data_IF_882767409854
#
_entry.id   IF_882767409854
#
_cell.length_a   1.000
_cell.length_b   1.000
_cell.length_c   1.000
_cell.angle_alpha   90.00
_cell.angle_beta   90.00
_cell.angle_gamma   90.00
#
_symmetry.space_group_name_H-M   'P 1'
#
loop_
_entity.id
_entity.type
_entity.pdbx_description
1 polymer ?
#
# COMPACT_ATOMS: atom_id res chain seq x y z
N UNK A 1 -9.18 17.71 6.10
CA UNK A 1 -10.37 16.98 6.99
C UNK A 1 -12.01 16.92 6.39
N UNK A 2 -12.27 18.16 6.04
CA UNK A 2 -13.87 18.06 6.06
C UNK A 2 -13.83 17.46 4.26
N UNK A 3 -12.47 17.82 3.41
CA UNK A 3 -12.12 17.65 2.13
C UNK A 3 -11.90 15.97 1.86
N UNK A 4 -11.33 15.64 2.73
CA UNK A 4 -10.67 13.84 2.96
C UNK A 4 -12.40 13.32 3.41
N UNK A 5 -12.98 13.71 4.19
CA UNK A 5 -13.84 13.47 4.38
C UNK A 5 -15.64 13.29 3.18
N UNK A 6 -15.42 14.54 2.66
CA UNK A 6 -16.16 14.70 1.43
C UNK A 6 -15.97 13.47 0.12
N UNK A 7 -14.67 13.23 0.11
CA UNK A 7 -13.95 12.33 -0.57
C UNK A 7 -14.06 10.63 -0.59
N UNK A 8 -14.07 10.39 1.33
CA UNK A 8 -14.77 9.64 1.81
C UNK A 8 -16.16 8.81 0.94
N UNK A 9 -16.89 10.03 1.15
CA UNK A 9 -18.19 9.91 0.71
C UNK A 9 -18.25 9.62 -0.64
N UNK A 10 -17.46 10.28 -1.29
CA UNK A 10 -17.61 10.18 -2.43
C UNK A 10 -17.27 8.51 -2.94
N UNK A 11 -16.11 8.14 -2.65
CA UNK A 11 -15.95 6.97 -3.02
C UNK A 11 -16.86 5.76 -2.68
N UNK A 12 -17.43 5.90 -1.36
CA UNK A 12 -18.97 5.21 -0.39
C UNK A 12 -19.90 5.10 -1.90
N UNK A 13 -20.46 6.04 -1.95
CA UNK A 13 -21.24 6.22 -3.51
C UNK A 13 -20.99 5.71 -4.32
N UNK A 14 -19.80 5.80 -5.25
CA UNK A 14 -19.30 5.33 -6.70
C UNK A 14 -19.37 3.49 -6.21
N UNK A 15 -18.64 3.41 -5.06
CA UNK A 15 -18.90 1.53 -4.78
C UNK A 15 -20.35 0.88 -4.72
N UNK A 16 -21.01 2.13 -3.93
CA UNK A 16 -22.56 1.43 -3.93
C UNK A 16 -23.18 1.13 -5.38
N UNK A 17 -22.96 2.39 -6.46
CA UNK A 17 -23.18 2.40 -8.02
C UNK A 17 -22.69 1.33 -8.34
N UNK A 18 -21.64 0.72 -8.26
CA UNK A 18 -20.70 0.19 -9.37
C UNK A 18 -21.32 -1.40 -8.79
N UNK A 19 -21.38 -1.76 -7.10
CA UNK A 19 -22.21 -2.59 -6.79
C UNK A 19 -23.82 -3.19 -7.46
N UNK A 20 -24.65 -1.31 -7.76
CA UNK A 20 -25.86 -1.91 -7.73
C UNK A 20 -25.66 -2.31 -9.29
N UNK A 21 -24.90 -1.66 -10.12
CA UNK A 21 -24.41 -1.57 -11.42
C UNK A 21 -24.08 -2.93 -11.95
N UNK A 22 -23.12 -3.67 -11.33
CA UNK A 22 -22.57 -4.75 -11.94
C UNK A 22 -23.15 -5.81 -11.25
N UNK A 23 -23.35 -5.84 -9.84
CA UNK A 23 -23.56 -6.99 -8.52
C UNK A 23 -23.36 -7.05 -8.00
N UNK A 24 -23.68 -7.40 -6.68
CA UNK A 24 -23.52 -7.55 -5.26
C UNK A 24 -23.30 -8.53 -4.54
N UNK A 25 -22.71 -9.89 -5.30
CA UNK A 25 -22.24 -11.09 -4.70
C UNK A 25 -21.04 -10.39 -4.29
N UNK A 26 -20.31 -10.95 -3.11
CA UNK A 26 -19.00 -10.68 -2.15
C UNK A 26 -17.96 -10.89 -3.58
N UNK A 27 -17.66 -11.37 -4.54
CA UNK A 27 -16.72 -11.69 -4.94
C UNK A 27 -16.60 -10.41 -5.79
N UNK A 28 -18.05 -10.28 -6.72
CA UNK A 28 -18.14 -8.54 -7.58
C UNK A 28 -17.67 -7.46 -6.38
N UNK A 29 -17.99 -7.43 -5.23
CA UNK A 29 -17.76 -6.20 -4.36
C UNK A 29 -16.32 -6.41 -4.06
N UNK A 30 -15.46 -7.34 -3.52
CA UNK A 30 -14.02 -7.42 -3.98
C UNK A 30 -13.63 -6.79 -5.00
N UNK A 31 -13.52 -7.65 -6.12
CA UNK A 31 -13.06 -6.82 -7.27
C UNK A 31 -13.28 -5.34 -7.35
N UNK A 32 -14.70 -5.01 -7.01
CA UNK A 32 -14.94 -3.31 -7.50
C UNK A 32 -14.46 -2.61 -6.08
N UNK A 33 -13.84 -3.17 -5.18
CA UNK A 33 -12.81 -2.39 -4.53
C UNK A 33 -11.82 -2.14 -4.87
N UNK A 34 -11.21 -3.55 -5.67
CA UNK A 34 -9.69 -3.60 -5.79
C UNK A 34 -9.33 -2.53 -6.84
N UNK A 35 -10.20 -2.79 -8.14
CA UNK A 35 -10.50 -1.70 -9.05
C UNK A 35 -10.21 -0.54 -8.72
N UNK A 36 -11.70 0.37 -7.37
CA UNK A 36 -11.17 1.65 -7.27
C UNK A 36 -10.00 2.12 -6.45
N UNK A 37 -9.64 1.23 -5.62
CA UNK A 37 -8.45 1.41 -5.11
C UNK A 37 -7.25 1.64 -5.59
N UNK A 38 -6.61 0.29 -6.89
CA UNK A 38 -5.77 0.90 -7.46
C UNK A 38 -6.26 2.02 -8.71
N UNK A 39 -7.53 2.30 -8.92
CA UNK A 39 -7.49 3.09 -9.70
C UNK A 39 -7.27 4.82 -9.37
N UNK A 40 -7.49 5.16 -7.88
CA UNK A 40 -7.43 6.09 -6.79
C UNK A 40 -5.50 5.93 -6.54
N UNK A 41 -5.25 5.09 -6.38
CA UNK A 41 -3.41 4.79 -6.02
C UNK A 41 -2.83 5.37 -7.62
N UNK A 42 -3.66 5.24 -8.74
CA UNK A 42 -3.03 5.23 -9.86
C UNK A 42 -3.08 6.77 -9.91
N UNK A 43 -3.86 7.53 -9.72
CA UNK A 43 -4.52 8.80 -9.66
C UNK A 43 -3.47 9.82 -9.04
N UNK A 44 -2.78 9.21 -7.52
CA UNK A 44 -2.47 10.42 -6.92
C UNK A 44 -1.09 9.63 -7.19
N UNK A 45 -0.73 8.80 -7.88
CA UNK A 45 0.86 8.85 -8.68
C UNK A 45 1.12 9.47 -10.16
N UNK A 46 0.06 10.51 -10.43
CA UNK A 46 -0.01 10.96 -11.22
C UNK A 46 0.22 10.04 -13.36
N UNK A 47 -0.45 8.65 -12.62
CA UNK A 47 -0.32 7.41 -13.31
C UNK A 47 -1.93 7.44 -14.11
N UNK A 48 -2.13 7.92 -15.45
CA UNK A 48 -3.39 7.75 -16.13
C UNK A 48 -4.38 6.92 -15.80
N UNK A 49 -5.16 7.12 -14.84
CA UNK A 49 -5.85 5.98 -13.74
C UNK A 49 -7.22 6.16 -14.99
N UNK A 50 -7.88 6.99 -15.48
CA UNK A 50 -9.13 6.77 -15.89
C UNK A 50 -9.39 5.58 -16.98
N UNK A 51 -8.30 5.00 -17.49
CA UNK A 51 -8.59 3.93 -19.25
C UNK A 51 -8.34 3.07 -18.24
N UNK A 52 -7.18 2.61 -16.96
CA UNK A 52 -6.88 1.93 -16.45
C UNK A 52 -8.13 0.99 -15.39
N UNK A 53 -9.06 2.02 -15.19
CA UNK A 53 -10.35 1.57 -14.61
C UNK A 53 -11.56 1.12 -15.44
N UNK A 54 -11.51 1.40 -16.54
CA UNK A 54 -12.72 1.28 -17.43
C UNK A 54 -12.42 -0.22 -18.01
N UNK A 55 -10.48 -0.47 -18.71
CA UNK A 55 -9.68 -1.69 -18.51
C UNK A 55 -10.52 -2.85 -17.55
N UNK A 56 -9.89 -2.54 -16.38
CA UNK A 56 -9.52 -3.54 -15.54
C UNK A 56 -11.32 -4.21 -15.44
N UNK A 57 -12.37 -2.82 -15.19
CA UNK A 57 -13.69 -3.58 -15.20
C UNK A 57 -14.48 -4.01 -16.31
N UNK A 58 -13.76 -3.81 -17.50
CA UNK A 58 -14.36 -4.90 -18.89
C UNK A 58 -13.89 -5.98 -18.98
N UNK A 59 -12.05 -5.93 -18.29
CA UNK A 59 -11.50 -7.50 -18.20
C UNK A 59 -12.15 -8.31 -17.13
N UNK A 60 -12.64 -7.76 -15.74
CA UNK A 60 -12.95 -8.57 -14.80
C UNK A 60 -15.00 -9.23 -15.02
N UNK A 61 -15.52 -8.05 -16.14
CA UNK A 61 -16.98 -7.97 -15.80
C UNK A 61 -17.32 -8.01 -17.41
N UNK A 62 -17.04 -9.15 -17.91
CA UNK A 62 -16.54 -9.24 -20.03
C UNK A 62 -18.44 -9.03 -19.72
N UNK A 63 -19.39 -10.28 -19.26
CA UNK A 63 -20.49 -10.43 -19.52
C UNK A 63 -21.34 -8.86 -19.56
N UNK A 64 -20.67 -7.81 -19.45
CA UNK A 64 -21.56 -6.79 -19.38
C UNK A 64 -21.07 -6.09 -20.80
N UNK A 65 -21.64 -5.80 -21.79
CA UNK A 65 -21.40 -4.52 -22.84
C UNK A 65 -20.38 -3.74 -22.77
N UNK A 66 -19.67 -3.48 -23.80
CA UNK A 66 -19.05 -2.53 -23.66
C UNK A 66 -19.51 -1.06 -23.69
N UNK A 67 -20.54 -0.79 -24.23
CA UNK A 67 -21.22 0.20 -24.53
C UNK A 67 -22.01 0.57 -22.82
N UNK A 68 -22.09 -0.41 -22.21
CA UNK A 68 -22.96 -0.49 -20.81
C UNK A 68 -21.84 0.09 -20.12
N UNK A 69 -20.80 -0.08 -19.89
CA UNK A 69 -19.34 -0.49 -18.75
C UNK A 69 -18.97 1.22 -19.70
N UNK A 70 -19.05 1.85 -20.74
CA UNK A 70 -18.64 3.37 -20.54
C UNK A 70 -19.60 3.90 -20.08
N UNK A 71 -20.80 3.85 -20.24
CA UNK A 71 -22.25 4.21 -19.16
C UNK A 71 -21.51 4.40 -17.94
N UNK A 72 -21.31 3.23 -17.15
CA UNK A 72 -21.50 2.86 -15.72
C UNK A 72 -19.98 3.85 -15.39
N UNK A 73 -18.51 3.90 -16.27
CA UNK A 73 -17.49 4.59 -16.21
C UNK A 73 -17.85 6.29 -16.11
N UNK A 74 -18.72 6.63 -17.10
CA UNK A 74 -19.17 7.89 -17.48
C UNK A 74 -19.70 8.46 -15.77
N UNK A 75 -20.51 7.55 -15.29
CA UNK A 75 -21.37 7.88 -14.33
C UNK A 75 -20.44 7.80 -13.14
N UNK A 76 -19.53 7.51 -13.05
CA UNK A 76 -18.38 7.23 -12.12
C UNK A 76 -17.82 8.80 -11.72
N UNK A 77 -17.28 8.84 -13.20
CA UNK A 77 -16.58 10.12 -13.14
C UNK A 77 -17.84 11.63 -12.80
N UNK A 78 -18.86 11.36 -13.09
CA UNK A 78 -19.79 12.22 -12.82
C UNK A 78 -19.78 12.60 -11.25
N UNK A 79 -19.67 11.24 -10.42
CA UNK A 79 -19.77 10.74 -8.75
C UNK A 79 -18.62 11.42 -8.30
N UNK A 80 -18.00 11.55 -8.44
CA UNK A 80 -16.39 11.70 -8.16
C UNK A 80 -16.37 13.38 -8.35
N UNK A 81 -16.64 14.22 -9.95
CA UNK A 81 -16.69 15.67 -10.04
C UNK A 81 -17.71 16.47 -9.48
N UNK A 82 -18.58 16.13 -8.94
CA UNK A 82 -19.60 16.25 -8.21
C UNK A 82 -19.40 17.39 -7.31
N UNK A 83 -20.00 18.41 -7.41
CA UNK A 83 -19.81 19.66 -6.23
C UNK A 83 -20.36 19.29 -5.26
N UNK A 84 -20.06 19.22 -4.18
CA UNK A 84 -20.56 18.73 -3.19
C UNK A 84 -19.68 18.45 -1.81
N UNK A 85 -19.76 19.26 -0.56
CA UNK A 85 -19.22 19.55 0.24
C UNK A 85 -20.02 19.08 1.93
N UNK A 86 -19.61 17.84 2.22
CA UNK A 86 -19.43 17.00 3.54
C UNK A 86 -19.06 17.97 4.66
N UNK A 87 -19.47 18.21 6.02
CA UNK A 87 -18.74 18.92 6.92
C UNK A 87 -18.41 18.26 8.09
N UNK A 88 -17.65 18.10 8.81
CA UNK A 88 -17.55 17.02 9.91
C UNK A 88 -17.74 18.11 11.11
N UNK A 89 -19.24 17.63 11.97
CA UNK A 89 -19.78 18.17 13.17
C UNK A 89 -19.46 18.02 14.31
N UNK A 90 -18.70 16.52 14.27
CA UNK A 90 -18.26 15.30 15.50
C UNK A 90 -17.24 14.75 15.31
N UNK A 91 -16.47 14.23 15.79
CA UNK A 91 -15.32 13.57 15.75
C UNK A 91 -15.35 13.09 17.57
N UNK A 92 -15.55 11.63 17.73
CA UNK A 92 -15.72 11.17 18.85
C UNK A 92 -15.27 9.57 18.65
N UNK A 93 -14.15 9.81 19.78
CA UNK A 93 -13.41 8.41 20.43
C UNK A 93 -13.87 7.58 21.40
N UNK A 94 -13.93 6.78 21.38
CA UNK A 94 -15.21 5.32 22.32
C UNK A 94 -13.90 4.27 22.58
N UNK A 95 -13.03 4.12 23.49
CA UNK A 95 -12.00 3.20 23.72
C UNK A 95 -12.64 1.78 24.49
N UNK A 96 -13.87 2.31 25.29
CA UNK A 96 -14.86 1.46 25.93
C UNK A 96 -15.16 0.35 24.91
N UNK A 97 -16.20 0.53 23.95
CA UNK A 97 -16.67 0.48 22.50
C UNK A 97 -15.86 0.22 21.37
N UNK A 98 -14.48 0.57 21.56
CA UNK A 98 -13.75 0.36 20.42
C UNK A 98 -14.37 1.10 18.99
N UNK A 99 -14.44 2.26 19.00
CA UNK A 99 -15.42 3.21 17.96
C UNK A 99 -14.93 4.50 17.60
N UNK A 100 -14.29 4.87 17.17
CA UNK A 100 -14.23 5.85 16.23
C UNK A 100 -15.50 6.56 15.16
N UNK A 101 -15.94 7.53 15.85
CA UNK A 101 -17.14 8.36 15.06
C UNK A 101 -16.86 9.79 14.69
N UNK A 102 -17.22 9.08 13.45
CA UNK A 102 -17.25 10.63 12.72
C UNK A 102 -18.71 10.99 12.21
N UNK A 103 -19.08 12.11 12.93
CA UNK A 103 -20.79 12.62 12.42
C UNK A 103 -21.66 11.37 12.94
N UNK A 104 -22.39 10.83 11.53
CA UNK A 104 -23.05 9.55 12.58
C UNK A 104 -22.14 7.77 11.58
N UNK A 105 -20.95 8.20 11.25
CA UNK A 105 -20.42 7.11 10.96
C UNK A 105 -19.65 6.42 11.84
N UNK A 106 -19.70 5.12 12.00
CA UNK A 106 -19.23 4.24 12.73
C UNK A 106 -17.88 3.39 12.17
N UNK A 107 -16.55 3.75 13.10
CA UNK A 107 -15.46 3.10 12.56
C UNK A 107 -15.05 1.76 13.40
N UNK A 108 -14.26 1.23 13.00
CA UNK A 108 -13.70 0.05 14.54
C UNK A 108 -12.52 0.87 14.80
N UNK A 109 -12.09 0.66 16.06
CA UNK A 109 -11.26 1.71 16.57
C UNK A 109 -10.08 0.49 16.68
N UNK A 110 -9.22 -0.04 15.95
CA UNK A 110 -8.45 -1.07 15.52
C UNK A 110 -7.06 -0.79 16.64
N UNK A 111 -6.24 -1.89 16.97
CA UNK A 111 -4.86 -1.95 17.75
C UNK A 111 -4.22 -0.21 17.04
N UNK A 112 -3.79 -0.41 15.67
CA UNK A 112 -2.88 0.56 15.25
C UNK A 112 -3.71 2.13 14.81
N UNK A 113 -5.09 2.05 14.78
CA UNK A 113 -5.35 3.29 15.06
C UNK A 113 -5.20 3.79 16.19
N UNK A 114 -5.32 3.16 17.41
CA UNK A 114 -5.23 3.56 18.91
C UNK A 114 -3.45 4.00 18.93
N UNK A 115 -2.81 3.33 17.99
CA UNK A 115 -1.37 3.29 18.46
C UNK A 115 -1.12 4.67 17.72
N UNK A 116 -2.01 5.11 16.51
CA UNK A 116 -1.93 6.88 15.83
C UNK A 116 -2.17 7.85 16.44
N UNK A 117 -3.27 7.54 17.42
CA UNK A 117 -4.19 8.18 18.03
C UNK A 117 -2.99 8.94 19.58
N UNK A 118 -1.89 7.78 20.03
CA UNK A 118 -1.40 7.98 20.88
C UNK A 118 -0.29 8.84 20.33
N UNK A 119 0.27 8.98 19.01
CA UNK A 119 1.33 9.36 18.22
C UNK A 119 1.08 10.97 18.13
N UNK A 120 -0.22 11.64 18.33
CA UNK A 120 -0.48 12.89 17.55
C UNK A 120 -1.96 13.41 17.93
N UNK A 121 -2.50 14.28 17.91
CA UNK A 121 -3.44 14.90 18.14
C UNK A 121 -5.02 13.80 17.19
N UNK A 122 -5.85 13.74 17.85
CA UNK A 122 -7.06 13.68 17.39
C UNK A 122 -7.73 13.44 15.74
N UNK A 123 -7.32 15.03 15.78
CA UNK A 123 -7.81 15.94 14.51
C UNK A 123 -6.50 15.50 13.67
N UNK A 124 -4.98 14.75 13.80
CA UNK A 124 -4.41 14.68 12.62
C UNK A 124 -4.54 12.93 11.94
N UNK A 125 -4.85 12.80 13.33
CA UNK A 125 -5.15 11.06 12.72
C UNK A 125 -6.54 10.76 12.47
N UNK A 126 -7.38 11.59 12.23
CA UNK A 126 -8.67 11.28 11.62
C UNK A 126 -8.68 11.73 10.28
N UNK A 127 -7.99 12.91 10.28
CA UNK A 127 -7.20 13.47 8.83
C UNK A 127 -6.93 12.84 8.16
N UNK A 128 -5.89 11.81 8.43
CA UNK A 128 -5.12 11.07 7.79
C UNK A 128 -6.15 9.75 7.61
N UNK A 129 -6.70 8.83 8.50
CA UNK A 129 -7.27 7.80 8.29
C UNK A 129 -8.68 7.95 7.16
N UNK A 130 -8.89 9.27 7.28
CA UNK A 130 -10.27 9.89 5.96
C UNK A 130 -9.36 9.53 5.16
N UNK A 131 -7.97 10.28 4.96
CA UNK A 131 -7.32 10.02 3.56
C UNK A 131 -7.39 8.91 3.11
N UNK A 132 -6.88 7.81 3.62
CA UNK A 132 -6.69 6.53 2.87
C UNK A 132 -7.65 5.69 3.14
N UNK A 133 -9.03 6.23 3.94
CA UNK A 133 -10.23 5.46 3.46
C UNK A 133 -10.92 6.10 2.14
N UNK A 134 -10.53 7.22 1.64
CA UNK A 134 -10.95 8.37 0.07
C UNK A 134 -10.04 7.45 -0.83
N UNK A 135 -9.13 6.34 -0.47
CA UNK A 135 -8.60 5.79 -1.72
C UNK A 135 -9.04 4.28 -1.49
N UNK A 136 -9.82 3.90 -0.49
CA UNK A 136 -10.39 2.63 -0.48
C UNK A 136 -9.37 1.91 0.16
N UNK A 137 -8.51 2.52 0.82
CA UNK A 137 -7.24 1.48 1.28
C UNK A 137 -7.54 -0.10 1.99
N UNK A 138 -7.04 -1.01 1.53
CA UNK A 138 -7.28 -2.25 2.27
C UNK A 138 -6.75 -3.19 1.87
N UNK A 139 -6.55 -3.29 0.30
CA UNK A 139 -6.15 -4.84 -0.01
C UNK A 139 -4.58 -4.93 -1.08
N UNK A 140 -3.98 -3.70 -1.25
CA UNK A 140 -3.26 -3.58 -2.32
C UNK A 140 -1.81 -3.34 -1.39
N UNK A 141 -1.92 -3.47 -0.03
CA UNK A 141 -0.81 -3.51 0.85
C UNK A 141 -0.56 -4.39 1.79
N UNK A 142 -1.36 -5.09 2.17
CA UNK A 142 -0.94 -6.28 3.00
C UNK A 142 0.60 -7.06 3.03
N UNK A 143 1.08 -7.28 4.02
CA UNK A 143 2.51 -7.74 4.27
C UNK A 143 2.56 -8.52 5.11
N UNK A 144 4.24 -8.92 4.78
CA UNK A 144 4.93 -10.25 5.44
C UNK A 144 4.47 -9.82 7.50
N UNK A 145 4.23 -10.58 8.27
CA UNK A 145 3.87 -10.52 9.37
C UNK A 145 5.09 -9.54 10.73
N UNK A 146 4.51 -8.97 11.40
CA UNK A 146 5.60 -8.66 12.04
C UNK A 146 6.98 -9.08 12.78
N UNK A 147 6.47 -9.93 13.30
CA UNK A 147 8.01 -10.79 13.40
C UNK A 147 9.03 -10.83 12.50
N UNK A 148 8.48 -10.95 10.61
CA UNK A 148 9.64 -10.60 10.06
C UNK A 148 10.02 -9.36 9.93
N UNK A 149 9.46 -8.42 10.20
CA UNK A 149 9.75 -7.10 10.24
C UNK A 149 10.79 -6.49 11.29
N UNK A 150 10.96 -7.49 12.38
CA UNK A 150 11.74 -7.54 13.62
C UNK A 150 12.63 -8.17 13.58
N UNK A 151 12.25 -9.21 12.65
CA UNK A 151 13.84 -9.69 12.33
C UNK A 151 14.52 -8.70 11.06
N UNK A 152 13.99 -8.10 10.06
CA UNK A 152 14.76 -7.10 9.65
C UNK A 152 15.08 -5.90 9.88
N UNK A 153 14.28 -5.81 11.08
CA UNK A 153 15.03 -4.24 11.93
C UNK A 153 15.98 -4.59 12.59
N UNK A 154 16.09 -5.74 13.40
CA UNK A 154 16.89 -5.99 14.39
C UNK A 154 18.18 -6.85 13.80
N UNK A 155 17.96 -7.61 12.68
CA UNK A 155 19.22 -8.76 13.00
C UNK A 155 19.87 -7.72 11.00
N UNK A 156 18.63 -7.31 10.17
CA UNK A 156 19.22 -7.00 8.71
C UNK A 156 18.98 -5.43 8.60
N UNK A 157 19.54 -5.10 9.61
CA UNK A 157 19.65 -3.15 9.73
C UNK A 157 18.29 -2.73 9.25
N UNK A 158 17.21 -3.10 8.56
CA UNK A 158 16.08 -2.57 7.95
C UNK A 158 15.79 -1.22 8.77
N UNK A 159 15.49 -0.32 8.43
CA UNK A 159 15.09 1.34 8.88
C UNK A 159 13.96 1.54 8.21
N UNK A 160 14.11 1.43 6.71
CA UNK A 160 13.19 2.11 5.65
C UNK A 160 12.01 1.27 5.04
N UNK A 161 11.06 1.51 5.29
CA UNK A 161 9.73 0.95 4.26
C UNK A 161 9.12 1.90 3.36
N UNK A 162 9.68 1.24 1.99
CA UNK A 162 9.68 1.95 0.98
C UNK A 162 8.20 2.23 0.46
N UNK A 163 7.22 1.35 0.88
CA UNK A 163 5.45 1.34 -0.06
C UNK A 163 4.73 1.05 1.82
N UNK A 164 4.37 2.39 2.18
CA UNK A 164 3.56 2.17 3.52
C UNK A 164 2.56 3.43 3.85
N UNK A 165 1.86 3.23 4.67
CA UNK A 165 0.93 4.57 5.22
C UNK A 165 1.20 4.00 6.98
N UNK A 166 0.67 4.90 7.30
CA UNK A 166 0.56 5.15 8.85
C UNK A 166 -0.05 4.01 9.40
N UNK A 167 -1.07 3.07 8.28
CA UNK A 167 -2.20 2.12 8.86
C UNK A 167 -1.70 0.72 8.59
N UNK A 168 -0.40 0.60 7.88
CA UNK A 168 -0.01 -0.75 7.51
C UNK A 168 1.62 -0.58 8.14
N UNK A 169 2.33 0.41 8.17
CA UNK A 169 4.01 0.26 8.42
C UNK A 169 3.80 -0.35 9.98
N UNK A 170 5.28 -1.23 9.46
CA UNK A 170 5.59 -2.02 10.56
C UNK A 170 6.36 -1.41 11.55
N UNK A 171 7.42 -0.74 11.47
CA UNK A 171 8.74 0.32 11.67
C UNK A 171 8.29 1.08 12.78
N UNK A 172 6.56 1.87 12.46
CA UNK A 172 6.16 3.17 13.05
C UNK A 172 6.47 2.72 15.01
N UNK A 173 7.28 3.72 15.38
CA UNK A 173 7.79 3.37 16.68
C UNK A 173 8.89 3.10 17.10
N UNK A 174 9.77 2.27 16.16
CA UNK A 174 10.92 2.08 16.22
C UNK A 174 12.19 2.88 16.14
N UNK A 175 13.17 3.34 16.97
CA UNK A 175 14.58 4.03 16.74
C UNK A 175 14.68 4.85 15.83
N UNK A 176 14.93 5.35 15.19
CA UNK A 176 15.52 5.63 13.38
C UNK A 176 14.22 5.14 12.50
N UNK A 177 13.71 4.16 12.46
CA UNK A 177 12.95 4.28 11.81
C UNK A 177 11.84 5.06 10.53
N UNK A 178 11.65 4.50 9.47
CA UNK A 178 11.19 5.94 8.42
C UNK A 178 10.28 4.90 7.35
N UNK A 179 9.25 5.50 6.90
CA UNK A 179 8.49 5.32 5.59
C UNK A 179 8.50 5.95 4.90
N UNK A 180 8.18 5.48 3.57
CA UNK A 180 7.78 6.32 2.07
C UNK A 180 6.41 6.09 2.26
N UNK A 181 5.40 7.39 2.36
CA UNK A 181 3.85 7.33 1.90
C UNK A 181 3.19 8.23 1.01
N UNK A 182 1.90 7.36 0.41
CA UNK A 182 1.22 8.34 -0.63
C UNK A 182 0.86 10.14 -0.21
N UNK A 183 0.79 9.92 0.98
CA UNK A 183 0.02 11.42 1.47
C UNK A 183 0.77 12.13 2.33
N UNK A 184 2.22 12.85 2.03
CA UNK A 184 3.17 13.38 2.88
C UNK A 184 2.40 13.97 4.22
N UNK A 185 1.47 14.98 3.35
CA UNK A 185 1.08 15.99 4.12
C UNK A 185 -0.10 15.60 5.34
N UNK A 186 -0.43 14.65 5.32
CA UNK A 186 -0.67 13.68 6.41
C UNK A 186 -0.13 12.67 7.08
N UNK A 187 0.89 12.36 6.78
CA UNK A 187 1.53 11.20 7.12
C UNK A 187 2.82 11.60 7.91
N UNK A 188 3.39 12.98 7.53
CA UNK A 188 4.59 13.34 8.50
C UNK A 188 4.89 13.32 9.56
N UNK A 189 3.59 13.20 10.54
CA UNK A 189 3.45 13.51 11.91
C UNK A 189 3.46 11.97 12.49
N UNK A 190 3.28 11.15 11.74
CA UNK A 190 3.77 9.15 12.09
C UNK A 190 5.25 8.92 11.94
N UNK A 191 5.71 9.85 10.73
CA UNK A 191 6.98 9.48 10.67
C UNK A 191 7.38 9.02 8.76
N UNK A 192 6.49 9.57 8.11
CA UNK A 192 6.74 9.64 6.80
C UNK A 192 7.38 10.57 6.16
N UNK A 193 8.10 9.84 5.32
CA UNK A 193 9.42 11.14 4.49
C UNK A 193 8.55 11.40 3.11
N UNK A 194 7.59 10.68 2.93
CA UNK A 194 6.46 11.61 1.68
C UNK A 194 6.91 9.97 0.61
N UNK A 195 6.81 10.34 -0.87
CA UNK A 195 6.52 9.66 -1.53
C UNK A 195 8.24 8.68 -2.21
N UNK A 196 8.31 7.65 -1.73
CA UNK A 196 9.28 6.66 -2.57
C UNK A 196 10.03 6.98 -3.80
N UNK A 197 9.38 7.94 -4.37
CA UNK A 197 10.16 7.89 -6.00
C UNK A 197 10.60 9.33 -5.65
N UNK A 198 10.16 9.99 -4.65
CA UNK A 198 10.72 11.73 -4.77
C UNK A 198 11.97 11.70 -3.58
N UNK A 199 12.30 10.57 -3.17
CA UNK A 199 13.25 10.00 -1.89
C UNK A 199 14.60 8.97 -2.57
N UNK A 200 15.62 9.58 -1.97
CA UNK A 200 16.79 8.66 -2.64
C UNK A 200 17.23 7.66 -1.39
N UNK A 201 17.30 6.45 -2.11
CA UNK A 201 17.82 5.78 -1.00
C UNK A 201 19.09 5.45 -0.41
N UNK A 202 19.95 5.97 -0.95
CA UNK A 202 20.94 6.42 -0.10
C UNK A 202 21.44 7.61 0.43
N UNK A 203 20.18 8.77 0.47
CA UNK A 203 20.10 9.51 1.74
C UNK A 203 19.72 8.89 3.03
N UNK A 204 19.28 7.96 2.88
CA UNK A 204 19.08 7.45 4.31
C UNK A 204 19.96 6.36 5.26
N UNK A 205 19.95 6.45 6.35
CA UNK A 205 20.09 5.48 7.01
C UNK A 205 19.61 4.35 7.25
N UNK A 206 20.45 2.89 7.08
CA UNK A 206 20.01 1.80 6.95
C UNK A 206 19.32 1.17 5.62
N UNK A 207 18.23 -0.05 5.83
CA UNK A 207 18.62 -1.50 4.86
C UNK A 207 16.49 -0.86 4.24
N UNK A 208 16.52 -1.53 3.34
CA UNK A 208 14.81 -0.90 3.06
C UNK A 208 14.06 -2.19 2.94
N UNK A 209 12.42 -2.28 3.33
CA UNK A 209 11.80 -3.51 2.93
C UNK A 209 10.72 -2.24 1.57
N UNK A 210 10.64 -3.19 0.67
CA UNK A 210 9.78 -2.19 -0.13
C UNK A 210 8.65 -3.48 -1.19
N UNK A 211 7.47 -2.76 -0.66
CA UNK A 211 6.45 -3.61 -0.98
C UNK A 211 5.41 -2.72 -1.75
N UNK A 212 5.48 -3.09 -2.79
CA UNK A 212 5.14 -1.93 -3.81
C UNK A 212 3.04 -1.80 -3.94
N UNK A 213 2.30 -1.38 -4.04
CA UNK A 213 1.14 -1.76 -4.71
C UNK A 213 0.94 -2.79 -5.85
N UNK A 214 0.05 -3.68 -6.24
CA UNK A 214 0.20 -4.85 -7.15
C UNK A 214 -0.75 -3.60 -7.91
N UNK A 215 0.37 -2.77 -8.95
CA UNK A 215 0.49 -2.04 -10.02
C UNK A 215 1.34 -1.91 -10.85
N UNK A 216 1.22 -2.97 -11.87
CA UNK A 216 2.67 -2.87 -12.85
C UNK A 216 3.66 -1.96 -13.23
N UNK A 217 2.57 -1.12 -13.11
CA UNK A 217 3.70 0.36 -13.89
C UNK A 217 4.02 1.04 -12.47
N UNK A 218 3.68 0.98 -11.31
CA UNK A 218 4.27 1.21 -10.34
C UNK A 218 5.34 0.21 -10.15
N UNK A 219 5.69 -0.91 -9.73
CA UNK A 219 6.44 -1.94 -10.13
C UNK A 219 7.86 -1.28 -11.01
N UNK A 220 7.12 -1.24 -11.97
CA UNK A 220 8.30 -0.57 -13.44
C UNK A 220 9.19 0.13 -12.37
N UNK A 221 8.54 1.76 -11.96
CA UNK A 221 9.22 2.53 -12.18
C UNK A 221 9.73 2.28 -10.59
N UNK A 222 9.66 1.32 -9.56
CA UNK A 222 10.35 0.97 -8.47
C UNK A 222 11.46 0.54 -9.12
N UNK A 223 11.20 -0.78 -10.07
CA UNK A 223 12.91 -1.39 -10.26
C UNK A 223 13.72 -0.40 -11.00
N UNK A 224 13.06 0.37 -12.12
CA UNK A 224 14.48 1.02 -12.68
C UNK A 224 14.78 2.10 -11.58
N UNK A 225 14.17 2.69 -10.23
CA UNK A 225 14.94 3.74 -9.38
C UNK A 225 15.48 2.77 -8.72
N UNK A 226 15.36 1.40 -8.20
CA UNK A 226 15.83 0.96 -6.97
C UNK A 226 17.61 0.73 -7.79
N UNK A 227 17.38 0.30 -9.37
CA UNK A 227 18.86 -0.29 -10.10
C UNK A 227 19.40 1.17 -10.58
N UNK A 228 18.80 1.88 -10.77
CA UNK A 228 19.42 3.44 -10.97
C UNK A 228 20.20 3.87 -9.42
N UNK A 229 19.80 3.51 -8.44
CA UNK A 229 20.13 4.11 -6.90
C UNK A 229 21.08 3.29 -6.74
N UNK A 230 20.96 1.93 -6.67
CA UNK A 230 22.25 0.91 -6.46
C UNK A 230 23.69 1.04 -7.27
N UNK A 231 23.50 1.37 -8.62
CA UNK A 231 24.43 1.73 -9.50
C UNK A 231 25.29 2.90 -8.95
N UNK A 232 24.59 4.23 -8.39
CA UNK A 232 24.63 5.44 -7.67
C UNK A 232 25.50 5.15 -6.37
N UNK A 233 25.07 3.91 -5.80
CA UNK A 233 25.38 3.66 -4.10
C UNK A 233 26.83 2.87 -4.58
N UNK A 234 27.28 2.11 -5.98
CA UNK A 234 28.35 1.46 -5.89
C UNK A 234 29.62 2.90 -6.28
N UNK A 235 29.44 3.77 -6.97
CA UNK A 235 29.99 5.14 -7.11
C UNK A 235 30.26 5.54 -5.71
N UNK A 236 29.64 5.74 -5.25
CA UNK A 236 29.70 6.28 -3.49
C UNK A 236 30.37 5.59 -2.49
N UNK A 237 30.36 4.04 -3.18
CA UNK A 237 30.76 3.35 -1.79
C UNK A 237 29.96 3.42 -0.79
N UNK A 238 28.53 3.47 -0.93
CA UNK A 238 27.18 3.11 -0.06
C UNK A 238 27.01 1.53 -0.22
N UNK A 239 26.39 0.81 0.89
CA UNK A 239 26.24 -0.26 1.25
C UNK A 239 24.68 -0.04 1.74
N UNK A 240 23.58 -0.84 0.42
CA UNK A 240 22.61 -0.60 0.95
C UNK A 240 21.82 -1.96 0.33
N UNK A 241 21.16 -2.98 1.10
CA UNK A 241 20.22 -3.67 1.19
C UNK A 241 18.94 -3.37 0.80
N UNK A 242 18.02 -4.14 -0.30
CA UNK A 242 16.76 -3.93 -0.40
C UNK A 242 15.75 -5.15 -0.57
N UNK A 243 14.81 -5.39 0.55
CA UNK A 243 14.00 -6.68 0.47
C UNK A 243 12.96 -6.23 -0.08
N UNK A 244 12.49 -6.84 -1.35
CA UNK A 244 11.02 -6.26 -1.87
C UNK A 244 10.18 -7.60 -1.84
N UNK A 245 9.04 -7.22 -1.73
CA UNK A 245 7.65 -8.16 -1.76
C UNK A 245 6.95 -7.64 -2.55
N UNK A 246 6.63 -8.74 -3.82
CA UNK A 246 6.47 -8.77 -4.94
C UNK A 246 4.88 -9.83 -5.33
N UNK A 247 4.20 -9.23 -6.26
CA UNK A 247 3.23 -10.43 -6.30
C UNK A 247 3.97 -11.41 -7.41
N UNK A 248 3.44 -12.88 -7.35
CA UNK A 248 3.90 -13.70 -8.47
C UNK A 248 4.11 -13.35 -9.90
N UNK A 249 3.98 -12.03 -10.48
CA UNK A 249 3.65 -11.58 -11.60
C UNK A 249 5.22 -11.53 -12.45
N UNK A 250 6.15 -12.92 -13.27
CA UNK A 250 7.32 -13.45 -13.22
C UNK A 250 6.92 -12.32 -15.14
N UNK A 251 5.93 -11.82 -15.93
CA UNK A 251 5.82 -11.49 -16.57
C UNK A 251 5.87 -9.78 -16.90
N UNK A 252 5.82 -9.40 -15.74
CA UNK A 252 6.07 -7.84 -15.65
C UNK A 252 7.86 -7.35 -15.42
N UNK A 253 7.98 -6.40 -16.56
CA UNK A 253 9.23 -5.53 -16.62
C UNK A 253 10.14 -5.17 -15.65
N UNK A 254 9.41 -4.93 -14.64
CA UNK A 254 9.56 -4.25 -13.13
C UNK A 254 10.51 -5.74 -12.57
N UNK A 255 9.71 -7.26 -12.67
CA UNK A 255 10.05 -8.13 -12.15
C UNK A 255 11.48 -8.45 -13.17
N UNK A 256 11.58 -8.59 -13.93
CA UNK A 256 12.28 -9.33 -14.79
C UNK A 256 14.26 -8.11 -15.00
N UNK A 257 13.16 -7.33 -14.69
CA UNK A 257 14.84 -6.04 -14.39
C UNK A 257 15.74 -6.28 -13.13
N UNK A 258 15.19 -7.00 -12.46
CA UNK A 258 15.56 -6.82 -10.67
C UNK A 258 16.23 -7.92 -11.01
N UNK A 259 15.84 -9.31 -11.53
CA UNK A 259 16.32 -10.29 -11.54
C UNK A 259 17.80 -10.91 -12.75
N UNK A 260 17.21 -9.81 -13.61
CA UNK A 260 17.94 -10.36 -14.50
C UNK A 260 19.64 -8.95 -13.82
N UNK A 261 19.57 -8.21 -13.38
CA UNK A 261 20.27 -7.15 -13.11
C UNK A 261 21.52 -7.80 -11.73
N UNK A 262 22.96 -7.28 -12.22
CA UNK A 262 24.52 -7.11 -11.43
C UNK A 262 23.67 -7.18 -9.79
N UNK A 263 23.06 -6.66 -9.58
CA UNK A 263 22.76 -6.30 -8.09
C UNK A 263 21.32 -7.67 -7.64
N UNK A 264 20.75 -8.24 -8.79
CA UNK A 264 20.48 -9.49 -7.72
C UNK A 264 20.92 -10.41 -6.68
N UNK A 265 20.65 -10.60 -5.93
CA UNK A 265 21.41 -11.75 -4.78
C UNK A 265 20.24 -12.78 -4.33
N UNK A 266 19.52 -12.82 -4.03
CA UNK A 266 18.62 -14.25 -3.39
C UNK A 266 16.78 -14.16 -4.02
N UNK A 267 16.37 -14.92 -3.93
CA UNK A 267 14.94 -14.61 -4.56
C UNK A 267 14.21 -16.25 -3.75
N UNK A 268 13.07 -16.00 -2.77
CA UNK A 268 12.48 -16.86 -2.21
C UNK A 268 10.90 -17.13 -2.56
N UNK A 269 10.73 -17.86 -3.57
CA UNK A 269 9.06 -18.06 -3.58
C UNK A 269 8.17 -18.33 -2.84
N UNK A 270 7.31 -17.55 -2.53
CA UNK A 270 6.00 -17.65 -1.04
C UNK A 270 5.46 -18.34 -1.76
N UNK A 271 4.77 -19.63 -1.74
CA UNK A 271 3.71 -20.51 -2.16
C UNK A 271 2.42 -20.01 -1.32
N UNK A 272 1.50 -19.75 -1.86
CA UNK A 272 -0.03 -19.53 -1.14
C UNK A 272 -0.21 -20.53 -0.31
N UNK A 273 -0.93 -20.13 1.19
CA UNK A 273 -0.49 -21.12 2.10
C UNK A 273 0.35 -21.62 3.13
N UNK A 274 1.39 -20.87 2.63
CA UNK A 274 2.56 -21.61 3.19
C UNK A 274 3.33 -20.31 3.93
N UNK A 275 2.74 -19.08 4.06
CA UNK A 275 3.37 -17.89 4.49
C UNK A 275 2.28 -17.57 5.05
N UNK A 276 2.53 -16.48 6.36
CA UNK A 276 1.27 -15.28 6.82
C UNK A 276 2.06 -13.95 6.25
N UNK A 277 0.60 -13.23 6.47
CA UNK A 277 0.24 -12.02 5.60
C UNK A 277 -0.24 -11.25 7.20
N UNK A 278 -0.18 -9.99 7.01
CA UNK A 278 -1.20 -9.25 8.07
C UNK A 278 -1.64 -8.19 7.51
N UNK A 279 -2.27 -7.93 8.14
CA UNK A 279 -3.99 -6.11 7.06
C UNK A 279 -3.24 -5.39 8.19
N UNK A 280 -4.05 -4.61 7.50
CA UNK A 280 -4.05 -3.49 8.42
C UNK A 280 -4.56 -3.28 9.93
N UNK A 281 -5.44 -4.41 10.23
CA UNK A 281 -6.46 -4.13 11.02
C UNK A 281 -5.04 -5.02 12.34
N UNK A 282 -4.36 -5.79 11.76
CA UNK A 282 -3.05 -6.57 12.57
C UNK A 282 -3.62 -8.08 12.91
N UNK A 283 -4.49 -8.06 12.15
CA UNK A 283 -5.20 -9.71 11.55
C UNK A 283 -4.11 -10.46 10.93
N UNK A 284 -3.83 -11.46 11.30
CA UNK A 284 -2.67 -12.99 10.37
C UNK A 284 -3.77 -13.74 9.80
N UNK A 285 -2.95 -13.94 8.94
CA UNK A 285 -4.04 -14.85 7.94
C UNK A 285 -2.99 -15.64 6.99
N UNK A 286 -2.93 -16.97 6.46
CA UNK A 286 -2.63 -17.38 5.43
C UNK A 286 -2.29 -16.85 4.24
N UNK A 287 -1.35 -16.56 3.73
CA UNK A 287 -1.91 -16.00 2.28
C UNK A 287 -2.27 -17.29 1.09
N UNK A 288 -3.57 -16.29 0.34
CA UNK A 288 -4.19 -17.34 -0.84
C UNK A 288 -3.37 -16.81 -2.09
N UNK A 289 -2.33 -15.79 -2.00
CA UNK A 289 -1.80 -15.39 -3.40
C UNK A 289 -0.30 -16.12 -2.92
N UNK A 290 0.23 -16.56 -4.14
CA UNK A 290 1.57 -16.66 -4.43
C UNK A 290 2.39 -15.33 -4.52
N UNK A 291 3.43 -14.86 -3.67
CA UNK A 291 4.20 -13.69 -3.79
C UNK A 291 5.92 -14.20 -4.14
N UNK A 292 6.71 -12.97 -4.37
CA UNK A 292 8.01 -13.40 -4.94
C UNK A 292 8.73 -12.59 -3.90
N UNK A 293 9.96 -13.01 -3.08
CA UNK A 293 10.76 -12.02 -2.06
C UNK A 293 11.87 -11.58 -2.33
N UNK A 294 12.77 -10.94 -2.73
CA UNK A 294 13.80 -10.21 -3.33
C UNK A 294 14.53 -9.78 -2.48
N UNK A 295 15.73 -10.03 -2.51
CA UNK A 295 16.69 -9.60 -2.05
C UNK A 295 18.20 -9.06 -2.88
N UNK A 296 17.83 -7.81 -2.86
CA UNK A 296 19.08 -6.60 -3.96
C UNK A 296 19.87 -5.99 -3.12
N UNK A 297 21.13 -5.80 -3.59
CA UNK A 297 22.22 -5.12 -2.90
C UNK A 297 23.04 -5.02 -4.36
N UNK A 298 24.30 -4.00 -3.76
CA UNK A 298 25.15 -3.13 -4.61
C UNK A 298 26.33 -4.01 -4.49
N UNK A 299 26.24 -4.76 -3.38
CA UNK A 299 27.70 -5.17 -2.84
C UNK A 299 27.29 -6.73 -2.32
N UNK A 300 28.04 -8.20 -2.26
CA UNK A 300 27.72 -9.06 -1.69
C UNK A 300 27.90 -9.06 -0.48
N UNK A 301 26.52 -9.55 -0.07
CA UNK A 301 25.75 -9.75 1.51
C UNK A 301 26.51 -10.97 2.04
N UNK A 302 26.38 -10.86 3.35
CA UNK A 302 26.96 -11.59 4.69
C UNK A 302 25.32 -12.13 5.10
N UNK A 303 24.36 -12.59 4.96
CA UNK A 303 22.97 -12.93 5.14
C UNK A 303 22.85 -14.41 5.39
N UNK A 304 22.39 -14.69 6.52
CA UNK A 304 21.67 -15.96 7.03
C UNK A 304 20.41 -16.08 6.06
N UNK A 305 20.40 -16.65 5.35
CA UNK A 305 18.88 -16.55 4.12
C UNK A 305 18.20 -17.34 4.67
N UNK A 306 18.56 -18.99 5.07
CA UNK A 306 18.03 -19.67 6.23
C UNK A 306 17.20 -19.06 7.25
N UNK A 307 17.85 -18.44 8.24
CA UNK A 307 17.36 -17.81 9.43
C UNK A 307 16.21 -17.03 8.71
N UNK A 308 16.35 -16.49 7.40
CA UNK A 308 15.66 -14.70 6.75
C UNK A 308 13.86 -16.15 6.56
N UNK A 309 14.45 -17.16 5.82
CA UNK A 309 13.39 -18.08 5.05
C UNK A 309 12.28 -18.71 5.71
N UNK A 310 12.75 -18.84 7.23
CA UNK A 310 12.01 -18.95 8.52
C UNK A 310 11.20 -17.97 9.20
N UNK A 311 11.53 -16.52 9.04
CA UNK A 311 10.51 -15.94 8.95
C UNK A 311 8.86 -15.31 8.59
N UNK A 312 9.23 -16.48 7.00
CA UNK A 312 7.80 -16.04 6.48
C UNK A 312 7.18 -17.19 6.83
N UNK A 313 7.09 -17.79 7.81
CA UNK A 313 5.79 -18.89 8.64
C UNK A 313 5.66 -18.23 9.83
#
# INVERSE_FOLDING_TARGET
>A
MNLDYTNYIKIQNIIKFLTKSIGATPSVVYEINNIIERWRISENNNIQATNTMLRELKEKFSEIETSDMEKIVKQVNLIWNLDCHYQIEKVHVNYKRNKLIINDLEFRLTPKLKTLLSLTSIEKTVRCYLKYLSINSGHQQWGLVQSHYDYLYDICGVRNEGFASPMNSRLIGKVGAKFCSLFPETDEVFGSIGSFFSNHLYNQSGNWIINPPFIESIIDLMADKILTELDECLKIKKEIMCFILLPSWEDTSGFRKLIVSKFYTQRFNLKRYKFHMEDQDGNVFLSKTNCIYLVISPSPIFLDFDALSRTFS
#
